data_IF_279618972629
#
_entry.id   IF_279618972629
#
_cell.length_a   1.000
_cell.length_b   1.000
_cell.length_c   1.000
_cell.angle_alpha   90.00
_cell.angle_beta   90.00
_cell.angle_gamma   90.00
#
_symmetry.space_group_name_H-M   'P 1'
#
loop_
_entity.id
_entity.type
_entity.pdbx_description
1 polymer ?
#
# COMPACT_ATOMS: atom_id res chain seq x y z
N UNK A 1 -26.16 -25.99 -7.90
CA UNK A 1 -24.59 -25.45 -8.04
C UNK A 1 -25.45 -23.44 -8.11
N UNK A 2 -25.28 -23.85 -6.74
CA UNK A 2 -25.27 -21.94 -6.39
C UNK A 2 -24.26 -21.03 -6.51
N UNK A 3 -24.37 -19.62 -7.45
CA UNK A 3 -23.61 -18.42 -7.41
C UNK A 3 -23.63 -18.03 -6.35
N UNK A 4 -22.56 -18.06 -5.35
CA UNK A 4 -22.32 -17.27 -4.03
C UNK A 4 -21.81 -15.91 -4.69
N UNK A 5 -22.67 -14.65 -4.81
CA UNK A 5 -22.26 -13.80 -4.78
C UNK A 5 -22.12 -13.44 -3.72
N UNK A 6 -20.75 -13.20 -3.39
CA UNK A 6 -20.59 -12.66 -2.06
C UNK A 6 -21.04 -10.95 -2.03
N UNK A 7 -22.23 -10.40 -1.42
CA UNK A 7 -22.40 -9.18 -1.33
C UNK A 7 -21.76 -8.63 -0.69
N UNK A 8 -20.55 -7.76 -1.36
CA UNK A 8 -19.63 -6.51 -0.42
C UNK A 8 -20.78 -5.77 0.19
N UNK A 9 -19.79 -5.79 1.23
CA UNK A 9 -20.01 -5.00 3.13
C UNK A 9 -20.23 -3.51 2.43
N UNK A 10 -21.20 -2.89 2.75
CA UNK A 10 -21.83 -1.22 2.10
C UNK A 10 -20.84 -0.32 2.38
N UNK A 11 -20.15 -0.28 3.03
CA UNK A 11 -18.93 0.87 3.23
C UNK A 11 -17.81 0.52 2.57
N UNK A 12 -17.46 -0.61 2.02
CA UNK A 12 -16.09 -0.83 1.20
C UNK A 12 -16.86 -0.79 -0.16
N UNK A 13 -18.36 -1.06 -0.56
CA UNK A 13 -18.82 -0.39 -1.82
C UNK A 13 -18.65 0.84 -1.94
N UNK A 14 -19.07 1.64 -1.08
CA UNK A 14 -19.12 3.44 -1.41
C UNK A 14 -17.61 3.49 -2.14
N UNK A 15 -16.46 3.26 -1.12
CA UNK A 15 -15.23 3.23 -1.19
C UNK A 15 -14.98 3.38 -2.73
N UNK A 16 -15.48 1.79 -3.31
CA UNK A 16 -15.22 1.64 -4.76
C UNK A 16 -15.87 2.57 -5.75
N UNK A 17 -16.94 2.53 -5.23
CA UNK A 17 -18.11 3.60 -6.28
C UNK A 17 -17.57 4.94 -6.62
N UNK A 18 -16.95 5.06 -4.97
CA UNK A 18 -16.18 6.92 -5.00
C UNK A 18 -15.07 6.41 -6.18
N UNK A 19 -14.21 5.94 -6.07
CA UNK A 19 -13.10 4.90 -7.18
C UNK A 19 -13.27 5.17 -8.93
N UNK A 20 -14.20 4.47 -8.67
CA UNK A 20 -14.12 4.07 -10.57
C UNK A 20 -15.25 5.63 -10.88
N UNK A 21 -15.96 6.00 -10.11
CA UNK A 21 -16.56 7.62 -10.93
C UNK A 21 -15.68 8.52 -10.76
N UNK A 22 -14.57 8.40 -10.03
CA UNK A 22 -13.46 9.31 -10.19
C UNK A 22 -12.65 9.34 -11.57
N UNK A 23 -12.90 7.45 -12.03
CA UNK A 23 -11.90 7.10 -13.28
C UNK A 23 -12.74 7.86 -14.36
N UNK A 24 -13.90 7.57 -14.13
CA UNK A 24 -15.42 7.67 -15.48
C UNK A 24 -15.17 8.78 -15.25
N UNK A 25 -15.56 10.35 -14.26
CA UNK A 25 -15.02 11.29 -14.73
C UNK A 25 -13.50 11.95 -15.44
N UNK A 26 -12.65 11.15 -15.31
CA UNK A 26 -11.58 11.61 -16.08
C UNK A 26 -11.29 10.90 -17.35
N UNK A 27 -12.18 9.98 -17.32
CA UNK A 27 -12.04 9.46 -19.17
C UNK A 27 -13.37 10.50 -19.94
N UNK A 28 -14.17 10.87 -19.66
CA UNK A 28 -15.37 11.54 -19.92
C UNK A 28 -14.63 12.78 -20.49
N UNK A 29 -13.39 13.33 -19.86
CA UNK A 29 -13.01 14.91 -20.13
C UNK A 29 -11.31 14.23 -20.98
N UNK A 30 -10.74 13.21 -20.94
CA UNK A 30 -9.26 13.49 -21.43
C UNK A 30 -9.80 12.46 -22.61
N UNK A 31 -10.56 11.08 -21.85
CA UNK A 31 -10.68 10.33 -23.24
C UNK A 31 -12.42 9.38 -23.72
N UNK A 32 -13.16 10.69 -23.63
CA UNK A 32 -14.20 10.75 -24.38
C UNK A 32 -14.73 9.44 -25.24
N UNK A 33 -13.85 8.73 -26.22
CA UNK A 33 -14.35 7.77 -27.35
C UNK A 33 -14.59 6.18 -26.13
N UNK A 34 -14.12 6.43 -24.91
CA UNK A 34 -14.34 5.31 -24.07
C UNK A 34 -15.73 5.32 -23.91
N UNK A 35 -16.29 6.56 -23.51
CA UNK A 35 -17.38 6.58 -22.83
C UNK A 35 -18.86 5.85 -23.66
N UNK A 36 -19.52 4.95 -23.13
CA UNK A 36 -20.61 4.83 -23.81
C UNK A 36 -21.90 5.90 -24.31
N UNK A 37 -22.10 5.81 -25.27
CA UNK A 37 -22.87 6.98 -26.01
C UNK A 37 -24.14 7.44 -25.08
N UNK A 38 -24.86 6.30 -24.93
CA UNK A 38 -26.00 5.94 -24.17
C UNK A 38 -25.98 6.85 -22.55
N UNK A 39 -24.54 6.54 -22.22
CA UNK A 39 -23.95 7.09 -20.64
C UNK A 39 -23.86 8.72 -21.23
N UNK A 40 -23.12 8.71 -21.95
CA UNK A 40 -22.80 10.20 -22.69
C UNK A 40 -24.01 11.01 -22.66
N UNK A 41 -24.81 10.84 -23.19
CA UNK A 41 -26.26 11.45 -23.35
C UNK A 41 -26.36 11.64 -22.15
N UNK A 42 -26.44 10.45 -21.61
CA UNK A 42 -27.64 11.08 -19.86
C UNK A 42 -26.48 11.42 -18.98
N UNK A 43 -25.21 12.06 -19.22
CA UNK A 43 -24.57 13.11 -18.34
C UNK A 43 -24.39 14.70 -19.32
N UNK A 44 -24.95 14.42 -20.16
CA UNK A 44 -25.19 15.86 -20.64
C UNK A 44 -23.57 16.56 -21.06
N UNK A 45 -23.82 18.04 -20.79
CA UNK A 45 -22.45 18.96 -21.36
C UNK A 45 -21.53 18.69 -20.37
N UNK A 46 -20.52 18.31 -20.59
CA UNK A 46 -19.67 18.59 -19.41
C UNK A 46 -18.63 19.37 -19.09
N UNK A 47 -18.42 20.82 -19.82
CA UNK A 47 -17.58 21.72 -20.30
C UNK A 47 -18.13 23.07 -19.01
N UNK A 48 -16.57 23.22 -18.27
CA UNK A 48 -17.13 24.41 -17.67
C UNK A 48 -17.31 23.37 -16.34
N UNK A 49 -17.59 22.14 -15.89
CA UNK A 49 -17.68 21.47 -14.85
C UNK A 49 -16.67 20.94 -13.89
N UNK A 50 -16.49 21.82 -12.49
CA UNK A 50 -15.63 20.91 -11.74
C UNK A 50 -15.64 19.49 -11.46
N UNK A 51 -14.25 18.74 -10.97
CA UNK A 51 -14.54 17.17 -11.11
C UNK A 51 -15.56 17.17 -9.47
N UNK A 52 -15.60 17.69 -9.23
CA UNK A 52 -16.48 17.57 -7.94
C UNK A 52 -18.18 17.57 -8.35
N UNK A 53 -18.10 18.74 -9.30
CA UNK A 53 -19.96 18.46 -9.79
C UNK A 53 -19.82 17.95 -11.08
N UNK A 54 -19.31 16.92 -11.71
CA UNK A 54 -19.24 15.84 -12.60
C UNK A 54 -19.10 14.55 -11.94
N UNK A 55 -18.63 14.30 -10.59
CA UNK A 55 -18.89 13.05 -9.74
C UNK A 55 -20.39 13.11 -9.29
N UNK A 56 -21.23 14.37 -8.76
CA UNK A 56 -22.34 14.42 -8.44
C UNK A 56 -23.32 13.84 -8.99
N UNK A 57 -22.99 14.62 -10.69
CA UNK A 57 -23.88 14.17 -11.70
C UNK A 57 -23.52 12.93 -11.99
N UNK A 58 -22.38 11.71 -12.86
CA UNK A 58 -22.30 10.77 -12.79
C UNK A 58 -22.82 9.76 -11.75
N UNK A 59 -22.42 9.73 -11.00
CA UNK A 59 -22.72 8.71 -9.66
C UNK A 59 -24.29 8.08 -9.40
N UNK A 60 -25.45 8.91 -9.48
CA UNK A 60 -26.48 8.27 -9.94
C UNK A 60 -26.88 7.77 -11.11
N UNK A 61 -26.17 7.84 -11.88
CA UNK A 61 -26.50 7.31 -13.50
C UNK A 61 -25.33 5.56 -13.21
N UNK A 62 -24.66 5.11 -12.26
CA UNK A 62 -24.13 4.10 -12.19
C UNK A 62 -25.01 3.41 -11.59
N UNK A 63 -25.78 2.53 -12.28
CA UNK A 63 -26.99 2.08 -12.11
C UNK A 63 -26.98 0.26 -11.94
N UNK A 64 -25.52 -0.17 -12.25
CA UNK A 64 -24.96 -1.19 -12.30
C UNK A 64 -26.02 -2.55 -13.26
N UNK A 65 -26.63 -1.54 -13.74
CA UNK A 65 -27.39 -2.61 -14.79
C UNK A 65 -26.54 -2.60 -15.99
N UNK A 66 -26.65 -4.25 -16.03
CA UNK A 66 -25.30 -4.65 -17.38
C UNK A 66 -25.71 -4.53 -18.82
N UNK A 67 -27.12 -3.73 -18.83
CA UNK A 67 -27.45 -3.01 -20.37
C UNK A 67 -27.27 -1.81 -20.28
N UNK A 68 -26.47 -1.03 -19.40
CA UNK A 68 -26.49 0.64 -19.37
C UNK A 68 -24.84 0.77 -18.43
N UNK A 69 -23.83 0.06 -19.62
CA UNK A 69 -22.52 0.70 -19.12
C UNK A 69 -21.98 2.01 -19.29
N UNK A 70 -20.64 2.25 -18.50
CA UNK A 70 -20.56 3.58 -18.26
C UNK A 70 -19.44 3.97 -19.12
N UNK A 71 -18.99 2.63 -19.77
CA UNK A 71 -17.51 2.17 -20.56
C UNK A 71 -17.80 1.33 -21.99
N UNK A 72 -17.20 1.85 -22.76
CA UNK A 72 -17.24 0.86 -23.63
C UNK A 72 -15.80 -0.39 -23.53
N UNK A 73 -16.23 -1.27 -22.02
CA UNK A 73 -14.88 -1.78 -21.25
C UNK A 73 -14.01 -3.00 -22.33
N UNK A 74 -14.64 -3.44 -23.18
CA UNK A 74 -13.78 -4.26 -24.36
C UNK A 74 -12.69 -3.59 -24.90
N UNK A 75 -12.56 -2.05 -25.25
CA UNK A 75 -11.51 -0.94 -25.44
C UNK A 75 -10.70 -0.95 -24.97
N UNK A 76 -11.14 -0.75 -23.60
CA UNK A 76 -10.23 -0.06 -22.55
C UNK A 76 -9.22 -0.91 -21.68
N UNK A 77 -7.82 0.33 -23.05
CA UNK A 77 -6.68 -0.21 -22.73
C UNK A 77 -5.80 -0.19 -20.94
N UNK A 78 -4.68 -1.25 -20.47
CA UNK A 78 -4.78 -1.23 -19.55
C UNK A 78 -3.59 0.72 -19.36
N UNK A 79 -3.30 0.85 -20.22
CA UNK A 79 -2.31 2.38 -20.05
C UNK A 79 -3.27 3.51 -19.85
N UNK A 80 -4.83 3.32 -20.07
CA UNK A 80 -5.48 4.64 -19.89
C UNK A 80 -5.84 4.93 -18.64
N UNK A 81 -6.07 3.58 -17.71
CA UNK A 81 -6.28 3.69 -16.32
C UNK A 81 -4.88 3.71 -15.61
N UNK A 82 -3.46 3.09 -15.85
CA UNK A 82 -2.11 3.53 -15.70
C UNK A 82 -1.94 5.08 -14.97
N UNK A 83 -2.47 5.80 -16.54
CA UNK A 83 -2.34 6.97 -16.65
C UNK A 83 -2.90 8.00 -16.08
N UNK A 84 -4.74 7.56 -15.35
CA UNK A 84 -5.38 8.43 -14.88
C UNK A 84 -4.60 7.99 -13.15
N UNK A 85 -4.37 6.99 -12.51
CA UNK A 85 -3.43 6.75 -11.37
C UNK A 85 -2.30 7.75 -11.49
N UNK A 86 -1.65 7.94 -12.48
CA UNK A 86 -0.57 8.90 -12.32
C UNK A 86 -0.81 10.84 -12.48
N UNK A 87 -2.45 10.79 -12.66
CA UNK A 87 -2.50 12.33 -12.78
C UNK A 87 -3.09 12.26 -10.90
N UNK A 88 -3.59 11.26 -10.44
CA UNK A 88 -4.27 11.74 -9.34
C UNK A 88 -2.64 12.27 -8.10
N UNK A 89 -3.34 13.25 -7.59
CA UNK A 89 -2.48 13.70 -6.37
C UNK A 89 -4.07 14.24 -4.84
N UNK A 90 -3.20 14.43 -4.03
CA UNK A 90 -3.97 14.61 -2.68
C UNK A 90 -4.02 16.33 -2.52
N UNK A 91 -4.70 16.80 -2.06
CA UNK A 91 -5.22 18.26 -1.52
C UNK A 91 -3.95 19.11 -2.17
N UNK A 92 -3.31 18.40 -0.95
CA UNK A 92 -1.63 19.26 -0.31
C UNK A 92 -0.88 19.03 -2.06
N UNK A 93 -1.07 18.15 -2.84
CA UNK A 93 -0.97 18.37 -4.52
C UNK A 93 0.22 17.49 -4.03
N UNK A 94 0.33 16.54 -3.21
CA UNK A 94 1.66 15.64 -3.31
C UNK A 94 0.82 14.29 -3.96
N UNK A 95 1.78 12.92 -4.01
CA UNK A 95 1.35 12.04 -4.78
C UNK A 95 0.54 11.17 -3.80
N UNK A 96 -0.08 10.01 -4.37
CA UNK A 96 -1.05 9.16 -3.43
C UNK A 96 0.02 8.28 -3.52
N UNK A 97 -0.54 7.63 -1.78
CA UNK A 97 0.09 6.37 -1.61
C UNK A 97 0.14 4.73 -2.03
N UNK A 98 0.55 4.06 -2.22
CA UNK A 98 0.39 2.70 -2.65
C UNK A 98 -0.79 2.03 -2.36
N UNK A 99 -1.38 2.26 -1.24
CA UNK A 99 -2.64 1.73 -0.73
C UNK A 99 -3.78 2.28 -0.83
N UNK A 100 -3.64 3.66 -1.42
CA UNK A 100 -5.17 4.90 -1.79
C UNK A 100 -4.76 4.33 -3.45
N UNK A 101 -3.46 4.20 -4.55
CA UNK A 101 -3.51 3.77 -5.86
C UNK A 101 -4.06 2.13 -5.69
N UNK A 102 -3.55 1.23 -4.92
CA UNK A 102 -4.21 -0.34 -4.76
C UNK A 102 -5.69 0.07 -4.90
N UNK A 103 -6.43 0.94 -4.12
CA UNK A 103 -7.71 0.62 -3.77
C UNK A 103 -8.62 1.48 -5.03
N UNK A 104 -7.95 2.07 -5.71
CA UNK A 104 -8.37 2.36 -7.05
C UNK A 104 -7.83 1.13 -7.89
N UNK A 105 -7.32 0.69 -7.98
CA UNK A 105 -7.10 -0.85 -8.80
C UNK A 105 -8.68 -1.95 -8.27
N UNK A 106 -8.66 -1.92 -7.23
CA UNK A 106 -9.72 -2.45 -6.79
C UNK A 106 -11.13 -2.34 -7.19
N UNK A 107 -11.07 -0.63 -7.13
CA UNK A 107 -12.17 -0.11 -7.31
C UNK A 107 -12.90 -0.26 -9.16
N UNK A 108 -11.67 -0.49 -10.09
CA UNK A 108 -11.62 -0.92 -11.34
C UNK A 108 -11.78 -2.13 -11.79
N UNK A 109 -11.50 -3.68 -11.22
CA UNK A 109 -12.54 -4.64 -10.46
C UNK A 109 -13.16 -4.86 -10.40
N UNK A 110 -13.96 -3.44 -9.59
CA UNK A 110 -15.32 -3.98 -9.15
C UNK A 110 -16.18 -2.90 -10.13
N UNK A 111 -15.68 -2.18 -11.08
CA UNK A 111 -16.57 -2.04 -12.34
C UNK A 111 -16.53 -2.95 -12.89
N UNK A 112 -15.56 -3.54 -13.44
CA UNK A 112 -16.10 -4.72 -14.47
C UNK A 112 -16.88 -5.77 -13.53
N UNK A 113 -17.06 -6.07 -12.42
CA UNK A 113 -17.97 -6.65 -12.16
C UNK A 113 -19.33 -6.33 -11.70
N UNK A 114 -19.44 -4.90 -11.53
CA UNK A 114 -20.88 -4.55 -10.89
C UNK A 114 -21.67 -4.55 -12.09
N UNK A 115 -20.92 -4.42 -13.64
CA UNK A 115 -21.37 -4.43 -15.23
C UNK A 115 -21.71 -5.65 -15.65
N UNK A 116 -21.15 -7.04 -14.61
CA UNK A 116 -21.35 -8.52 -15.49
C UNK A 116 -20.17 -8.68 -16.06
N UNK A 117 -19.09 -7.58 -16.38
CA UNK A 117 -18.25 -8.08 -17.51
C UNK A 117 -16.45 -8.65 -16.84
N UNK A 118 -16.11 -9.21 -16.92
CA UNK A 118 -14.95 -10.43 -16.40
C UNK A 118 -13.63 -9.35 -17.07
N UNK A 119 -12.74 -8.86 -16.61
CA UNK A 119 -11.62 -8.12 -17.15
C UNK A 119 -10.71 -9.52 -17.81
N UNK A 120 -10.03 -9.14 -18.88
CA UNK A 120 -9.21 -10.35 -19.39
C UNK A 120 -7.88 -10.44 -18.69
N UNK A 121 -7.15 -11.49 -19.03
CA UNK A 121 -6.01 -11.78 -18.39
C UNK A 121 -5.06 -11.11 -18.94
N UNK A 122 -4.85 -10.07 -20.03
CA UNK A 122 -4.17 -9.21 -20.46
C UNK A 122 -3.88 -7.88 -19.37
N UNK A 123 -5.27 -7.21 -19.56
CA UNK A 123 -5.31 -5.99 -18.34
C UNK A 123 -5.12 -6.25 -16.97
N UNK A 124 -5.22 -7.65 -16.70
CA UNK A 124 -5.16 -7.86 -15.46
C UNK A 124 -3.30 -8.04 -15.16
N UNK A 125 -2.76 -8.46 -15.68
CA UNK A 125 -1.31 -8.81 -16.28
C UNK A 125 -0.73 -7.14 -16.22
N UNK A 126 -1.09 -6.56 -17.24
CA UNK A 126 -0.65 -5.35 -17.43
C UNK A 126 -0.97 -4.38 -15.78
N UNK A 127 -1.68 -3.99 -15.41
CA UNK A 127 -2.23 -3.70 -13.98
C UNK A 127 -1.24 -4.57 -12.74
N UNK A 128 -0.97 -6.22 -13.00
CA UNK A 128 -0.02 -6.79 -11.78
C UNK A 128 1.75 -6.17 -12.13
N UNK A 129 2.06 -6.01 -13.47
CA UNK A 129 3.21 -5.32 -13.33
C UNK A 129 3.19 -3.87 -12.55
N UNK A 130 2.69 -3.37 -13.49
CA UNK A 130 1.92 -1.38 -13.38
C UNK A 130 2.63 -1.41 -11.76
N UNK A 131 1.75 -2.26 -10.93
CA UNK A 131 1.83 -1.89 -9.35
C UNK A 131 2.90 -2.55 -8.33
N UNK A 132 3.94 -4.06 -9.20
CA UNK A 132 4.90 -4.41 -9.13
C UNK A 132 6.06 -3.10 -9.39
N UNK A 133 6.00 -2.53 -10.46
CA UNK A 133 7.06 -1.53 -10.79
C UNK A 133 6.61 -0.53 -9.22
N UNK A 134 5.42 -0.03 -9.13
CA UNK A 134 5.70 1.10 -8.22
C UNK A 134 6.02 0.32 -6.92
N UNK A 135 5.93 -0.90 -6.57
CA UNK A 135 6.05 -1.46 -5.14
C UNK A 135 7.70 -1.15 -5.47
N UNK A 136 8.18 -1.53 -6.26
CA UNK A 136 9.91 -1.74 -6.62
C UNK A 136 10.42 -0.18 -6.17
N UNK A 137 9.73 0.72 -7.31
CA UNK A 137 10.10 1.83 -6.92
C UNK A 137 10.36 3.03 -5.39
N UNK A 138 9.49 2.45 -5.04
CA UNK A 138 9.12 2.48 -3.50
C UNK A 138 10.10 1.82 -2.69
N UNK A 139 10.48 0.95 -3.09
CA UNK A 139 12.03 -0.41 -2.17
C UNK A 139 13.07 0.51 -2.59
N UNK A 140 13.45 0.83 -3.61
CA UNK A 140 14.64 1.65 -4.26
C UNK A 140 14.61 2.61 -3.51
N UNK A 141 13.80 3.57 -3.45
CA UNK A 141 14.04 5.29 -2.57
C UNK A 141 14.61 4.38 -1.37
N UNK A 142 13.76 3.38 -0.51
CA UNK A 142 13.43 3.44 0.59
C UNK A 142 14.87 2.72 1.32
N UNK A 143 15.61 1.77 0.58
CA UNK A 143 16.72 0.86 -0.06
C UNK A 143 17.70 2.36 0.55
N UNK A 144 17.40 3.43 -0.35
CA UNK A 144 18.71 4.47 0.18
C UNK A 144 18.33 5.22 1.49
N UNK A 145 17.32 5.06 2.04
CA UNK A 145 17.28 5.91 2.83
C UNK A 145 17.16 4.77 4.42
N UNK A 146 17.22 3.66 4.67
CA UNK A 146 17.70 3.04 5.76
C UNK A 146 18.52 2.51 5.91
N UNK A 147 19.58 2.99 5.24
CA UNK A 147 21.26 2.96 5.50
C UNK A 147 21.77 3.08 6.65
N UNK A 148 21.37 2.31 8.20
CA UNK A 148 22.61 3.13 9.31
C UNK A 148 21.71 3.88 10.22
N UNK A 149 19.88 3.82 10.12
CA UNK A 149 19.44 4.40 11.20
C UNK A 149 19.10 3.64 12.54
N UNK A 150 18.76 4.34 13.53
CA UNK A 150 18.27 3.57 14.87
C UNK A 150 17.33 2.82 14.73
N UNK A 151 16.74 1.79 15.62
CA UNK A 151 15.69 0.90 15.47
C UNK A 151 14.10 1.45 15.63
N UNK A 152 14.45 2.99 16.24
CA UNK A 152 13.06 3.74 16.71
C UNK A 152 12.77 4.31 15.58
N UNK A 153 13.62 5.13 14.68
CA UNK A 153 13.94 5.61 13.27
C UNK A 153 13.44 4.19 12.21
N UNK A 154 13.94 3.17 12.46
CA UNK A 154 13.34 2.02 11.75
C UNK A 154 11.95 1.58 12.12
N UNK A 155 11.49 1.47 13.23
CA UNK A 155 10.14 1.08 13.50
C UNK A 155 9.07 2.10 13.01
N UNK A 156 9.35 3.90 13.09
CA UNK A 156 8.59 4.56 12.40
C UNK A 156 8.58 4.31 11.04
N UNK A 157 9.79 3.68 10.56
CA UNK A 157 9.64 4.10 8.97
C UNK A 157 8.73 2.26 8.90
N UNK A 158 8.93 1.19 10.00
CA UNK A 158 8.05 0.28 9.48
C UNK A 158 6.78 0.34 9.77
N UNK A 159 6.09 1.35 10.62
CA UNK A 159 4.29 1.45 10.89
C UNK A 159 3.95 2.55 9.48
N UNK A 160 4.83 3.75 9.67
CA UNK A 160 4.13 5.06 9.13
C UNK A 160 5.00 5.45 7.56
N UNK A 161 6.07 4.52 7.26
CA UNK A 161 6.53 4.96 6.13
C UNK A 161 7.45 6.43 6.44
N UNK A 162 7.61 7.50 5.03
CA UNK A 162 8.67 8.12 5.27
C UNK A 162 7.63 9.55 4.06
N UNK A 163 6.68 10.46 4.76
CA UNK A 163 5.88 10.52 3.79
C UNK A 163 6.50 12.18 3.09
N UNK A 164 7.81 12.54 3.29
CA UNK A 164 8.64 13.55 2.40
C UNK A 164 8.84 12.48 1.53
N UNK A 165 9.93 11.36 1.61
CA UNK A 165 10.17 10.62 0.29
C UNK A 165 9.74 10.34 -0.26
N UNK A 166 8.02 10.09 0.23
CA UNK A 166 7.46 9.09 -0.61
C UNK A 166 7.24 7.63 -0.12
N UNK A 167 7.58 6.81 0.87
CA UNK A 167 7.85 5.79 1.32
C UNK A 167 7.03 5.56 2.10
N UNK A 168 6.24 4.29 1.13
CA UNK A 168 5.57 3.85 2.43
C UNK A 168 5.93 3.05 3.48
N UNK A 169 4.99 2.45 4.49
CA UNK A 169 5.48 1.39 5.98
C UNK A 169 6.05 0.03 4.91
N UNK A 170 7.17 -0.29 5.83
CA UNK A 170 8.19 -1.29 5.20
C UNK A 170 7.10 -2.49 5.38
N UNK A 171 6.24 -2.20 6.49
CA UNK A 171 5.45 -3.81 6.60
C UNK A 171 4.90 -4.74 5.32
N UNK A 172 4.50 -3.17 4.16
CA UNK A 172 4.08 -3.70 3.01
C UNK A 172 4.81 -4.15 2.06
N UNK A 173 6.28 -4.16 1.85
CA UNK A 173 6.80 -4.48 0.59
C UNK A 173 7.49 -6.22 1.46
N UNK A 174 7.28 -6.62 -0.05
CA UNK A 174 7.41 -8.14 -0.01
C UNK A 174 8.89 -8.52 -0.46
N UNK A 175 9.85 -9.46 -0.39
CA UNK A 175 10.97 -10.01 -1.18
C UNK A 175 11.09 -9.81 -2.74
N UNK A 176 9.56 -10.03 -3.10
CA UNK A 176 10.12 -10.08 -4.49
C UNK A 176 9.57 -8.20 -5.31
N UNK A 177 9.52 -7.67 -4.28
CA UNK A 177 9.51 -6.16 -4.41
C UNK A 177 10.78 -5.62 -4.70
N UNK A 178 12.11 -6.02 -3.60
CA UNK A 178 13.20 -5.89 -3.57
C UNK A 178 14.23 -5.80 -5.00
N UNK A 179 15.12 -4.70 -5.37
CA UNK A 179 15.66 -4.62 -6.61
C UNK A 179 16.76 -5.74 -6.42
N UNK A 180 17.37 -6.14 -5.36
CA UNK A 180 18.39 -7.47 -5.59
C UNK A 180 18.38 -8.29 -4.21
N UNK A 181 19.16 -9.16 -4.47
CA UNK A 181 19.22 -10.36 -3.04
C UNK A 181 19.77 -10.07 -2.14
N UNK A 182 20.20 -8.30 -1.91
CA UNK A 182 21.37 -8.10 -0.43
C UNK A 182 19.74 -7.44 -0.16
N UNK A 183 18.87 -6.28 -0.82
CA UNK A 183 17.87 -5.70 0.06
C UNK A 183 17.09 -6.75 -0.13
N UNK A 184 16.83 -7.57 -0.17
CA UNK A 184 15.76 -8.93 -0.22
C UNK A 184 16.56 -9.39 1.68
N UNK A 185 17.70 -9.32 1.62
CA UNK A 185 17.62 -10.03 2.73
C UNK A 185 18.11 -8.92 4.25
N UNK A 186 18.13 -7.67 3.82
CA UNK A 186 17.72 -6.34 4.52
C UNK A 186 16.50 -6.50 5.66
N UNK A 187 15.38 -6.59 3.90
CA UNK A 187 14.22 -6.80 4.72
C UNK A 187 14.05 -7.91 5.19
N UNK A 188 14.24 -8.99 5.18
CA UNK A 188 14.01 -10.00 6.28
C UNK A 188 14.63 -10.18 7.24
N UNK A 189 15.45 -9.30 7.57
CA UNK A 189 16.58 -8.76 9.10
C UNK A 189 15.35 -7.98 9.60
N UNK A 190 15.10 -6.76 8.73
CA UNK A 190 13.86 -6.07 9.00
C UNK A 190 13.07 -6.36 9.85
N UNK A 191 12.21 -7.24 9.11
CA UNK A 191 11.02 -7.94 9.65
C UNK A 191 11.32 -9.18 10.61
N UNK A 192 12.61 -9.89 10.66
CA UNK A 192 12.80 -10.29 11.62
C UNK A 192 12.94 -9.50 13.37
N UNK A 193 13.50 -8.19 12.81
CA UNK A 193 13.36 -7.77 14.30
C UNK A 193 11.78 -6.73 14.62
N UNK A 194 11.37 -6.15 13.62
CA UNK A 194 10.09 -6.07 13.49
C UNK A 194 8.45 -6.77 14.19
N UNK A 195 9.02 -8.21 13.32
CA UNK A 195 7.80 -8.90 14.25
C UNK A 195 8.29 -9.16 15.56
N UNK A 196 9.31 -9.26 16.40
CA UNK A 196 9.59 -8.77 17.55
C UNK A 196 8.88 -8.12 19.03
N UNK A 197 9.02 -6.72 18.08
CA UNK A 197 8.30 -5.27 18.20
C UNK A 197 7.18 -5.45 18.56
N UNK A 198 6.09 -6.00 17.19
CA UNK A 198 4.87 -6.07 18.07
C UNK A 198 4.31 -7.45 17.94
N UNK A 199 5.12 -8.78 18.65
CA UNK A 199 4.80 -9.45 19.55
C UNK A 199 4.63 -8.60 20.66
N UNK A 200 5.43 -7.91 21.46
CA UNK A 200 5.45 -7.27 22.68
C UNK A 200 4.39 -6.42 22.66
N UNK A 201 4.31 -5.52 21.48
CA UNK A 201 3.17 -4.84 21.48
C UNK A 201 1.70 -4.93 21.92
N UNK A 202 1.28 -6.34 20.97
CA UNK A 202 0.42 -6.93 21.02
C UNK A 202 -0.16 -7.90 22.56
N UNK A 203 1.37 -8.25 23.00
CA UNK A 203 0.91 -8.67 24.55
C UNK A 203 0.80 -7.52 25.65
N UNK A 204 1.02 -6.32 25.21
CA UNK A 204 0.61 -5.20 26.23
C UNK A 204 -0.82 -4.28 25.76
N UNK A 205 -1.48 -4.70 24.54
CA UNK A 205 -2.40 -4.35 24.03
C UNK A 205 -1.85 -3.06 23.19
N UNK A 206 -0.89 -2.43 22.17
CA UNK A 206 -0.72 -1.11 22.32
C UNK A 206 -0.80 -1.41 20.86
N UNK A 207 -0.85 -2.09 19.79
CA UNK A 207 -1.37 -1.51 18.79
C UNK A 207 -2.66 -1.63 18.21
N UNK A 208 -2.49 -0.48 17.47
CA UNK A 208 -4.39 0.09 16.68
C UNK A 208 -3.93 0.25 15.56
N UNK A 209 -5.13 -0.27 14.87
CA UNK A 209 -5.04 -0.13 12.96
C UNK A 209 -4.99 1.29 12.21
N UNK A 210 -4.60 2.68 13.30
CA UNK A 210 -4.38 3.73 12.79
C UNK A 210 -3.32 4.45 13.84
N UNK A 211 -2.42 4.53 13.49
CA UNK A 211 -1.31 5.01 14.75
C UNK A 211 -0.65 6.28 13.96
N UNK A 212 -0.88 7.40 14.94
CA UNK A 212 0.34 8.52 14.40
C UNK A 212 1.76 8.42 15.08
N UNK A 213 2.83 9.19 14.40
CA UNK A 213 4.07 9.32 14.53
C UNK A 213 4.39 8.95 16.29
N UNK A 214 3.49 9.88 16.54
CA UNK A 214 3.74 9.94 18.42
C UNK A 214 3.56 8.65 19.02
N UNK A 215 2.19 8.21 18.58
CA UNK A 215 1.71 6.71 19.29
C UNK A 215 2.90 5.59 18.90
N UNK A 216 3.05 5.64 17.30
CA UNK A 216 4.16 4.54 17.19
C UNK A 216 5.57 4.60 18.06
N UNK A 217 6.00 6.29 18.26
CA UNK A 217 7.25 6.25 19.27
C UNK A 217 6.70 5.67 20.75
N UNK A 218 5.45 5.91 20.71
CA UNK A 218 5.00 5.50 22.04
C UNK A 218 5.19 4.19 22.66
N UNK A 219 4.57 3.51 21.40
CA UNK A 219 4.59 1.84 21.43
C UNK A 219 5.97 1.58 21.30
N UNK A 220 7.05 1.86 20.99
CA UNK A 220 8.40 1.76 20.47
C UNK A 220 8.92 1.89 21.88
N UNK A 221 8.43 2.74 22.60
CA UNK A 221 9.37 3.22 23.96
C UNK A 221 8.61 2.43 24.75
N UNK A 222 7.30 1.59 24.99
CA UNK A 222 6.91 0.53 25.98
C UNK A 222 6.97 -0.66 25.58
N UNK A 223 7.11 -0.98 23.73
CA UNK A 223 7.75 -2.59 23.76
C UNK A 223 9.38 -2.65 23.32
N UNK A 224 9.93 -1.85 23.47
CA UNK A 224 11.57 -2.15 23.39
C UNK A 224 12.39 -2.59 24.31
N UNK A 225 12.31 -4.09 24.82
CA UNK A 225 12.71 -4.76 25.55
C UNK A 225 13.68 -5.58 24.61
N UNK A 226 14.44 -4.84 23.44
CA UNK A 226 15.24 -5.07 22.89
C UNK A 226 16.43 -5.65 23.33
N UNK A 227 16.56 -6.79 24.30
CA UNK A 227 18.01 -7.00 25.33
C UNK A 227 18.95 -7.34 24.73
N UNK A 228 19.58 -6.46 24.36
CA UNK A 228 20.86 -5.88 23.81
C UNK A 228 21.93 -6.39 25.03
N UNK A 229 22.79 -7.50 24.87
CA UNK A 229 23.75 -7.19 26.06
C UNK A 229 24.26 -6.04 26.16
N UNK A 230 24.81 -5.22 27.82
CA UNK A 230 25.19 -3.97 27.79
C UNK A 230 26.75 -3.69 27.68
N UNK A 231 27.51 -5.10 27.64
CA UNK A 231 29.32 -5.09 26.83
C UNK A 231 29.40 -5.92 25.97
N UNK A 232 30.28 -5.29 25.35
CA UNK A 232 30.87 -6.08 24.13
C UNK A 232 31.52 -7.48 25.01
N UNK A 233 32.16 -8.49 24.12
CA UNK A 233 32.71 -9.59 24.42
C UNK A 233 34.57 -8.95 25.52
N UNK A 234 34.83 -7.72 25.26
CA UNK A 234 35.80 -6.86 25.69
C UNK A 234 35.28 -5.97 27.22
N UNK A 235 34.26 -6.49 27.40
CA UNK A 235 33.73 -5.95 28.45
C UNK A 235 33.39 -4.29 28.05
N UNK A 236 33.60 -3.55 27.58
CA UNK A 236 33.24 -2.15 27.05
C UNK A 236 32.02 -1.80 27.52
N UNK A 237 31.13 -0.75 27.95
CA UNK A 237 29.87 -0.52 27.89
C UNK A 237 29.25 -0.05 26.40
N UNK A 238 28.32 -0.91 25.92
CA UNK A 238 27.80 -0.31 24.80
C UNK A 238 26.32 1.06 24.91
N UNK A 239 26.71 1.78 24.00
CA UNK A 239 25.59 2.89 23.85
C UNK A 239 24.16 2.32 23.11
N UNK A 240 23.51 1.62 24.13
CA UNK A 240 22.53 1.12 23.13
C UNK A 240 21.37 2.17 22.45
N UNK A 241 21.25 3.35 22.86
CA UNK A 241 20.23 3.75 21.80
C UNK A 241 21.03 4.88 20.78
N UNK A 242 22.39 4.35 20.68
CA UNK A 242 23.41 4.55 19.29
C UNK A 242 23.60 3.77 18.52
N UNK A 243 22.95 2.53 18.90
CA UNK A 243 23.38 1.38 17.71
C UNK A 243 22.40 1.21 16.59
N UNK A 244 22.93 1.19 15.36
CA UNK A 244 22.30 1.23 14.15
C UNK A 244 21.49 -0.38 14.69
N UNK A 245 20.17 -0.62 13.68
CA UNK A 245 19.83 -1.69 14.06
C UNK A 245 19.77 -2.93 13.42
N UNK A 246 20.92 -2.95 12.05
CA UNK A 246 21.56 -3.68 11.64
C UNK A 246 22.41 -4.43 12.42
N UNK A 247 23.28 -3.80 13.77
CA UNK A 247 24.00 -4.52 14.77
C UNK A 247 23.44 -5.12 15.42
N UNK A 248 21.71 -4.69 15.78
CA UNK A 248 21.16 -5.32 16.80
C UNK A 248 21.11 -6.44 16.56
N UNK A 249 20.33 -6.72 15.04
CA UNK A 249 19.75 -8.01 14.20
C UNK A 249 21.16 -8.78 14.38
N UNK A 250 22.05 -8.51 14.07
CA UNK A 250 23.41 -9.36 14.27
C UNK A 250 23.30 -10.21 15.69
N UNK A 251 23.40 -9.50 16.54
CA UNK A 251 23.48 -9.41 18.22
C UNK A 251 22.20 -10.73 18.48
N UNK A 252 21.01 -10.59 18.02
CA UNK A 252 19.48 -11.40 17.93
C UNK A 252 19.96 -12.53 17.37
N UNK A 253 20.22 -12.82 16.03
CA UNK A 253 20.64 -13.69 15.53
C UNK A 253 21.71 -14.54 16.33
N UNK A 254 23.05 -13.85 16.33
CA UNK A 254 23.86 -14.84 17.43
C UNK A 254 23.77 -15.58 18.62
N UNK A 255 22.63 -14.73 19.55
CA UNK A 255 21.63 -15.50 20.39
C UNK A 255 20.73 -16.24 20.75
N UNK A 256 19.94 -15.98 19.67
CA UNK A 256 19.44 -17.34 18.94
C UNK A 256 20.02 -18.39 18.52
N UNK A 257 21.10 -17.99 17.40
CA UNK A 257 21.46 -19.43 17.23
C UNK A 257 22.68 -20.36 18.49
N UNK A 258 23.02 -19.45 19.47
CA UNK A 258 23.60 -20.13 20.69
C UNK A 258 22.45 -21.08 21.36
N UNK A 259 21.18 -20.22 21.69
CA UNK A 259 19.74 -21.42 22.05
C UNK A 259 19.55 -21.94 21.48
N UNK A 260 19.47 -22.35 20.33
CA UNK A 260 19.51 -23.42 19.66
C UNK A 260 20.69 -24.70 19.57
N UNK A 261 21.43 -24.10 19.62
CA UNK A 261 23.02 -25.29 20.04
C UNK A 261 22.62 -25.57 21.29
N UNK A 262 22.52 -25.39 22.23
CA UNK A 262 22.07 -25.43 23.63
C UNK A 262 21.17 -26.10 24.28
N UNK A 263 19.99 -26.38 23.06
CA UNK A 263 18.79 -27.07 22.79
C UNK A 263 18.98 -28.63 22.52
N UNK A 264 19.83 -28.34 22.08
CA UNK A 264 20.05 -29.84 21.11
C UNK A 264 20.90 -30.82 21.57
N UNK A 265 21.60 -30.28 23.32
CA UNK A 265 22.18 -31.29 24.07
C UNK A 265 21.68 -31.72 24.96
#
# INVERSE_FOLDING_TARGET
>A
MESVTAELCPSSRAVYVNSYSRFICWVLQNHSPLIHPAFADRVGTVSGLSEKQLRARIKPLLTRKNDEPPLHFDNLDPEVFQTWLLTLRKADGSELSYSALNTHRAGLFNLYRDYGRKMDSDMENELKQFFKGIKRELAVTQARGVGNCSVADLWVLWCCGHAEKKIPPLDLLEGADMPNRDNQKRLSDIRYLMKKIEAIAAERNLLSSSQTVEEVIHVYACASSVEVPSTTASARKRRIGQLAWTSIVRLHRIADKNTRSNTRL
#
